data_IF_103485373315
#
_entry.id   IF_103485373315
#
_cell.length_a   1.000
_cell.length_b   1.000
_cell.length_c   1.000
_cell.angle_alpha   90.00
_cell.angle_beta   90.00
_cell.angle_gamma   90.00
#
_symmetry.space_group_name_H-M   'P 1'
#
loop_
_entity.id
_entity.type
_entity.pdbx_description
1 polymer ?
#
# COMPACT_ATOMS: atom_id res chain seq x y z
N UNK A 1 40.53 8.92 38.78
CA UNK A 1 39.41 7.97 38.10
C UNK A 1 38.23 8.25 38.27
N UNK A 2 37.31 8.72 37.73
CA UNK A 2 36.08 8.55 37.40
C UNK A 2 35.63 8.78 35.62
N UNK A 3 35.55 7.44 35.44
CA UNK A 3 35.30 7.27 33.13
C UNK A 3 33.83 7.74 32.99
N UNK A 4 33.51 8.55 32.49
CA UNK A 4 32.28 8.91 32.44
C UNK A 4 31.89 8.03 31.31
N UNK A 5 31.04 6.66 31.63
CA UNK A 5 30.13 5.82 31.06
C UNK A 5 29.14 6.78 29.86
N UNK A 6 29.54 7.07 28.76
CA UNK A 6 28.06 7.11 27.63
C UNK A 6 27.52 6.18 27.10
N UNK A 7 26.30 6.10 27.82
CA UNK A 7 25.09 4.53 27.28
C UNK A 7 25.00 5.45 25.83
N UNK A 8 25.56 5.33 24.80
CA UNK A 8 24.64 5.39 23.83
C UNK A 8 23.36 4.91 23.74
N UNK A 9 22.39 5.30 23.68
CA UNK A 9 20.82 4.58 23.44
C UNK A 9 20.92 4.48 22.17
N UNK A 10 20.80 3.70 21.39
CA UNK A 10 20.42 3.62 20.13
C UNK A 10 18.63 2.83 20.01
N UNK A 11 18.50 4.47 19.87
CA UNK A 11 16.63 4.49 19.39
C UNK A 11 16.91 3.81 18.29
N UNK A 12 16.28 2.65 18.46
CA UNK A 12 15.56 1.85 16.86
C UNK A 12 14.69 2.41 16.83
N UNK A 13 14.83 3.28 15.72
CA UNK A 13 13.65 4.47 15.25
C UNK A 13 13.27 2.92 14.33
N UNK A 14 12.02 3.22 14.50
CA UNK A 14 11.20 2.26 13.33
C UNK A 14 11.57 2.75 11.66
N UNK A 15 11.90 2.05 11.38
CA UNK A 15 12.87 1.90 9.88
C UNK A 15 11.66 2.42 9.05
N UNK A 16 11.61 3.92 8.50
CA UNK A 16 10.06 3.91 7.63
C UNK A 16 10.64 3.64 6.10
N UNK A 17 9.50 2.81 5.46
CA UNK A 17 9.47 1.82 4.77
C UNK A 17 10.09 3.07 3.53
N UNK A 18 10.83 2.20 2.59
CA UNK A 18 11.85 3.10 1.59
C UNK A 18 10.63 3.70 0.86
N UNK A 19 10.31 4.74 0.53
CA UNK A 19 9.81 5.77 -0.83
C UNK A 19 10.37 5.29 -2.03
N UNK A 20 9.35 4.88 -3.20
CA UNK A 20 9.69 4.59 -4.44
C UNK A 20 9.10 5.78 -5.83
N UNK A 21 9.80 6.04 -6.55
CA UNK A 21 9.45 6.55 -7.95
C UNK A 21 8.44 6.05 -8.61
N UNK A 22 7.06 5.92 -8.71
CA UNK A 22 6.43 5.65 -9.73
C UNK A 22 5.66 6.76 -10.79
N UNK A 23 5.27 5.71 -12.09
CA UNK A 23 5.01 7.03 -13.06
C UNK A 23 3.39 6.30 -13.21
N UNK A 24 2.84 7.74 -13.63
CA UNK A 24 1.13 7.57 -13.78
C UNK A 24 0.87 6.34 -15.09
N UNK A 25 -0.19 5.64 -15.08
CA UNK A 25 -0.49 5.02 -16.07
C UNK A 25 0.20 3.42 -16.23
N UNK A 26 1.25 3.38 -15.31
CA UNK A 26 1.98 1.95 -14.69
C UNK A 26 1.80 1.15 -13.21
N UNK A 27 1.74 -0.01 -13.61
CA UNK A 27 1.36 -0.67 -12.60
C UNK A 27 2.81 -0.65 -11.15
N UNK A 28 2.49 -0.05 -10.08
CA UNK A 28 3.76 -0.09 -9.42
C UNK A 28 2.90 -0.93 -7.94
N UNK A 29 4.04 -1.47 -7.29
CA UNK A 29 4.00 -3.02 -6.75
C UNK A 29 4.90 -2.37 -5.27
N UNK A 30 3.73 -2.26 -4.12
CA UNK A 30 3.60 -1.43 -2.68
C UNK A 30 4.03 -2.93 -1.81
N UNK A 31 4.66 -2.76 -0.62
CA UNK A 31 4.68 -3.79 0.21
C UNK A 31 3.95 -2.82 1.42
N UNK A 32 3.53 -3.57 2.77
CA UNK A 32 2.86 -2.81 3.61
C UNK A 32 3.99 -1.30 4.43
N UNK A 33 3.11 -0.15 4.52
CA UNK A 33 3.72 0.77 4.83
C UNK A 33 4.60 1.56 3.76
N UNK A 34 5.18 0.78 2.55
CA UNK A 34 5.43 1.51 1.52
C UNK A 34 4.78 2.52 0.84
N UNK A 35 5.87 3.28 0.68
CA UNK A 35 4.88 4.52 -0.28
C UNK A 35 5.47 5.33 -1.69
N UNK A 36 4.43 5.22 -2.59
CA UNK A 36 5.18 5.31 -4.16
C UNK A 36 5.17 7.24 -4.31
N UNK A 37 6.14 7.71 -4.63
CA UNK A 37 5.84 9.26 -5.28
C UNK A 37 5.99 9.12 -7.08
N UNK A 38 4.55 10.07 -7.07
CA UNK A 38 4.30 9.98 -8.31
C UNK A 38 4.90 11.40 -9.10
N UNK A 39 4.93 11.56 -10.24
CA UNK A 39 5.80 10.61 -11.05
C UNK A 39 7.04 10.48 -10.44
N UNK A 40 7.38 11.00 -9.48
CA UNK A 40 8.61 10.58 -8.93
C UNK A 40 9.47 11.49 -7.77
N UNK A 41 9.76 10.64 -6.94
CA UNK A 41 10.05 11.31 -5.58
C UNK A 41 10.78 13.26 -5.33
N UNK A 42 11.30 13.42 -6.68
CA UNK A 42 12.47 14.73 -6.81
C UNK A 42 10.88 15.93 -6.72
N UNK A 43 10.00 15.66 -7.32
CA UNK A 43 8.73 16.80 -7.17
C UNK A 43 7.54 15.62 -7.46
N UNK A 44 7.06 15.03 -6.20
CA UNK A 44 5.73 14.16 -5.91
C UNK A 44 4.49 15.67 -5.92
N UNK A 45 4.07 15.27 -6.91
CA UNK A 45 2.53 15.70 -7.33
C UNK A 45 1.52 14.44 -6.47
N UNK A 46 1.86 13.26 -6.21
CA UNK A 46 1.16 12.52 -5.06
C UNK A 46 1.94 11.25 -4.64
N UNK A 47 1.55 11.58 -3.29
CA UNK A 47 2.35 9.62 -3.01
C UNK A 47 1.15 8.98 -2.21
N UNK A 48 0.84 8.08 -2.35
CA UNK A 48 0.34 6.97 -2.49
C UNK A 48 1.24 5.77 -1.35
N UNK A 49 0.71 5.33 -0.15
CA UNK A 49 0.99 4.89 0.91
C UNK A 49 0.23 3.40 1.36
N UNK A 50 0.89 1.96 1.53
CA UNK A 50 -0.18 1.32 1.75
C UNK A 50 -0.30 1.05 3.50
N UNK A 51 -1.02 1.52 4.05
CA UNK A 51 -1.49 1.71 5.52
C UNK A 51 -1.68 0.53 5.76
N UNK A 52 -2.56 -0.11 5.65
CA UNK A 52 -3.04 -1.62 6.07
C UNK A 52 -3.26 -2.68 5.03
N UNK A 53 -3.36 -3.87 5.60
CA UNK A 53 -4.03 -4.55 4.12
C UNK A 53 -4.69 -6.00 5.29
N UNK A 54 -5.95 -6.04 4.39
CA UNK A 54 -6.49 -7.18 5.53
C UNK A 54 -7.19 -8.37 4.41
N UNK A 55 -7.03 -9.31 4.34
CA UNK A 55 -6.98 -10.53 3.60
C UNK A 55 -7.71 -11.46 4.23
N UNK A 56 -9.44 -11.57 4.03
CA UNK A 56 -10.27 -12.71 4.24
C UNK A 56 -10.27 -13.87 3.34
N UNK A 57 -9.77 -13.82 1.92
CA UNK A 57 -9.90 -14.52 0.83
C UNK A 57 -9.63 -15.99 1.08
N UNK A 58 -10.53 -16.74 1.17
CA UNK A 58 -10.71 -18.14 0.99
C UNK A 58 -9.24 -18.96 0.49
N UNK A 59 -8.47 -19.33 1.64
CA UNK A 59 -6.89 -20.23 0.77
C UNK A 59 -6.90 -20.96 0.13
N UNK A 60 -6.20 -21.08 -0.79
CA UNK A 60 -5.69 -21.69 -1.92
C UNK A 60 -5.88 -23.19 -1.59
N UNK A 61 -6.90 -24.45 -2.28
CA UNK A 61 -7.10 -25.61 -2.26
C UNK A 61 -7.77 -25.86 -0.93
N UNK A 62 -8.71 -24.75 -0.40
CA UNK A 62 -9.60 -25.14 0.79
C UNK A 62 -11.18 -24.70 0.16
N UNK A 63 -12.03 -25.68 0.53
CA UNK A 63 -12.89 -25.63 0.35
C UNK A 63 -14.14 -24.44 1.20
N UNK A 64 -14.07 -23.18 1.05
CA UNK A 64 -15.14 -22.33 1.94
C UNK A 64 -16.36 -22.13 1.57
N UNK A 65 -17.63 -21.93 2.10
CA UNK A 65 -18.88 -21.36 1.70
C UNK A 65 -18.60 -19.60 1.06
N UNK A 66 -17.93 -19.10 1.68
CA UNK A 66 -17.94 -17.67 0.65
C UNK A 66 -16.09 -17.49 0.59
N UNK A 67 -16.19 -16.75 -0.50
CA UNK A 67 -14.75 -16.75 -1.30
C UNK A 67 -13.92 -15.43 -0.41
N UNK A 68 -14.46 -14.73 0.31
CA UNK A 68 -13.99 -13.95 1.29
C UNK A 68 -13.34 -12.46 0.45
N UNK A 69 -12.51 -12.28 0.81
CA UNK A 69 -12.20 -10.36 0.17
C UNK A 69 -10.40 -10.11 0.85
N UNK A 70 -10.18 -9.36 -0.53
CA UNK A 70 -8.98 -8.69 0.18
C UNK A 70 -8.91 -6.79 0.58
N UNK A 71 -9.05 -6.44 1.54
CA UNK A 71 -9.03 -5.19 1.49
C UNK A 71 -7.93 -4.27 2.21
N UNK A 72 -7.26 -3.36 0.97
CA UNK A 72 -6.48 -2.15 0.88
C UNK A 72 -6.58 -1.25 1.65
N UNK A 73 -6.11 -0.43 2.57
CA UNK A 73 -6.35 0.73 3.18
C UNK A 73 -5.11 1.98 2.29
N UNK A 74 -5.46 2.86 1.70
CA UNK A 74 -4.40 3.26 1.55
C UNK A 74 -4.23 4.63 1.80
N UNK A 75 -3.37 5.56 1.94
CA UNK A 75 -3.24 6.78 2.69
C UNK A 75 -2.99 7.85 1.16
N UNK A 76 -3.33 8.48 0.79
CA UNK A 76 -2.91 9.44 -0.45
C UNK A 76 -2.78 10.77 0.02
N UNK A 77 -1.68 11.38 -0.29
CA UNK A 77 -1.11 12.95 -0.02
C UNK A 77 -0.78 13.53 -1.31
N UNK A 78 -1.15 14.97 -1.20
CA UNK A 78 -0.54 15.76 -2.48
C UNK A 78 0.42 16.39 -2.40
N UNK A 79 1.07 17.00 -3.06
CA UNK A 79 2.20 17.92 -2.89
C UNK A 79 2.01 18.84 -2.27
N UNK A 80 1.61 19.33 -1.00
CA UNK A 80 1.73 20.32 0.07
C UNK A 80 0.82 19.63 1.05
N UNK A 81 0.89 18.30 1.29
CA UNK A 81 1.00 16.98 2.31
C UNK A 81 -0.41 16.76 2.92
N UNK A 82 -1.64 17.38 2.30
CA UNK A 82 -3.51 17.22 2.01
C UNK A 82 -3.36 16.12 2.35
N UNK A 83 -3.69 14.82 3.08
CA UNK A 83 -4.58 13.39 3.24
C UNK A 83 -5.50 13.37 3.28
N UNK A 84 -5.45 11.86 2.31
CA UNK A 84 -6.98 11.12 2.05
C UNK A 84 -6.74 9.75 2.40
N UNK A 85 -7.84 8.96 2.96
CA UNK A 85 -7.77 7.83 3.41
C UNK A 85 -8.66 7.08 2.37
N UNK A 86 -7.96 6.07 1.81
CA UNK A 86 -9.04 4.94 0.94
C UNK A 86 -8.83 4.06 1.18
N UNK A 87 -9.94 3.14 0.85
CA UNK A 87 -9.97 1.70 1.09
C UNK A 87 -10.53 0.99 -0.70
N UNK A 88 -9.42 -0.05 -1.20
CA UNK A 88 -10.13 -0.58 -2.49
C UNK A 88 -10.15 -1.92 -1.77
N UNK A 89 -10.95 -2.91 -2.57
CA UNK A 89 -11.36 -4.20 -2.40
C UNK A 89 -11.19 -5.03 -3.47
N UNK A 90 -10.72 -6.62 -3.68
CA UNK A 90 -10.36 -7.15 -4.47
C UNK A 90 -11.52 -8.71 -3.62
N UNK A 91 -12.42 -9.01 -4.56
CA UNK A 91 -13.14 -10.19 -4.11
C UNK A 91 -12.52 -11.33 -4.49
N UNK A 92 -12.37 -12.41 -3.33
CA UNK A 92 -11.62 -13.65 -3.75
C UNK A 92 -12.79 -14.32 -4.99
N UNK A 93 -11.80 -15.17 -5.68
CA UNK A 93 -12.16 -15.81 -7.06
C UNK A 93 -13.03 -14.92 -8.21
N UNK A 94 -12.96 -13.59 -8.00
CA UNK A 94 -13.39 -12.26 -8.77
C UNK A 94 -12.13 -11.92 -9.49
N UNK A 95 -11.55 -12.24 -11.34
CA UNK A 95 -10.92 -10.90 -11.57
C UNK A 95 -11.29 -9.09 -11.80
N UNK A 96 -12.56 -8.98 -11.16
CA UNK A 96 -12.55 -7.46 -10.91
C UNK A 96 -11.41 -7.13 -9.93
N UNK A 97 -11.36 -5.64 -10.68
CA UNK A 97 -10.66 -4.83 -9.96
C UNK A 97 -11.26 -3.69 -9.37
N UNK A 98 -11.01 -3.10 -8.47
CA UNK A 98 -11.96 -2.01 -7.60
C UNK A 98 -11.11 -0.65 -7.85
N UNK A 99 -11.65 0.36 -7.60
CA UNK A 99 -10.87 1.72 -8.34
C UNK A 99 -11.88 3.07 -7.68
N UNK A 100 -11.24 3.87 -7.16
CA UNK A 100 -11.89 5.18 -6.79
C UNK A 100 -10.81 6.25 -7.08
N UNK A 101 -11.42 7.61 -6.97
CA UNK A 101 -11.48 8.86 -7.49
C UNK A 101 -10.93 9.27 -6.62
N UNK A 102 -9.35 10.20 -6.32
CA UNK A 102 -9.00 10.93 -5.65
C UNK A 102 -8.73 12.27 -6.09
N UNK A 103 -9.05 13.55 -5.53
CA UNK A 103 -8.79 14.49 -5.68
C UNK A 103 -7.82 15.34 -5.40
N UNK A 104 -6.73 15.54 -5.90
CA UNK A 104 -5.66 16.68 -5.15
C UNK A 104 -5.02 17.34 -6.41
N UNK A 105 -4.46 18.44 -5.79
CA UNK A 105 -4.07 19.58 -6.51
C UNK A 105 -4.71 20.35 -7.51
N UNK A 106 -6.01 20.29 -7.13
CA UNK A 106 -6.85 20.62 -8.44
C UNK A 106 -7.21 19.71 -9.69
N UNK A 107 -7.08 18.67 -9.60
CA UNK A 107 -7.17 17.44 -10.37
C UNK A 107 -7.67 16.48 -9.77
N UNK A 108 -8.59 15.49 -10.81
CA UNK A 108 -8.88 13.94 -10.10
C UNK A 108 -8.31 13.39 -10.39
N UNK A 109 -7.65 12.54 -9.99
CA UNK A 109 -6.92 10.81 -10.35
C UNK A 109 -7.90 9.45 -9.78
N UNK A 110 -7.66 8.52 -10.47
CA UNK A 110 -8.34 7.25 -10.22
C UNK A 110 -7.26 6.38 -9.86
N UNK A 111 -7.23 6.21 -8.78
CA UNK A 111 -6.35 4.48 -7.86
C UNK A 111 -7.12 3.13 -8.18
N UNK A 112 -6.49 2.47 -9.28
CA UNK A 112 -6.92 1.26 -9.07
C UNK A 112 -6.53 0.31 -8.76
N UNK A 113 -7.18 -0.34 -7.72
CA UNK A 113 -5.86 -1.97 -7.30
C UNK A 113 -6.37 -3.21 -8.07
N UNK A 114 -5.15 -3.49 -8.44
CA UNK A 114 -4.83 -4.90 -9.38
C UNK A 114 -4.89 -5.97 -8.67
N UNK A 115 -3.75 -6.13 -7.72
CA UNK A 115 -3.72 -7.35 -7.15
C UNK A 115 -3.17 -7.27 -6.01
N UNK A 116 -3.33 -8.36 -4.68
CA UNK A 116 -2.48 -8.04 -3.78
C UNK A 116 -2.06 -9.80 -3.99
N UNK A 117 -1.09 -10.10 -3.45
CA UNK A 117 0.13 -11.25 -3.85
C UNK A 117 0.59 -11.62 -2.19
N UNK A 118 1.17 -12.52 -2.05
CA UNK A 118 0.86 -13.67 -2.55
C UNK A 118 -0.73 -13.83 -1.81
N UNK A 119 -1.37 -15.09 -2.64
CA UNK A 119 -2.87 -15.24 -2.51
C UNK A 119 -2.87 -15.80 -1.22
N UNK A 120 -4.14 -16.09 0.10
CA UNK A 120 -3.40 -16.78 1.10
C UNK A 120 -3.74 -18.08 0.68
N UNK A 121 -2.76 -18.99 1.65
CA UNK A 121 -2.60 -20.36 1.52
C UNK A 121 -3.12 -20.91 3.24
N UNK A 122 -3.28 -22.12 3.59
CA UNK A 122 -3.41 -22.75 5.00
C UNK A 122 -2.53 -22.14 5.52
N UNK A 123 -1.28 -21.52 5.56
CA UNK A 123 -0.54 -20.97 6.37
C UNK A 123 -0.57 -19.69 5.92
N UNK A 124 -1.10 -19.00 7.23
CA UNK A 124 -0.85 -17.59 7.35
C UNK A 124 0.28 -16.80 6.64
N UNK A 125 -0.32 -16.02 6.23
CA UNK A 125 0.82 -14.76 5.42
C UNK A 125 0.81 -13.85 6.22
N UNK A 126 1.94 -12.99 6.39
CA UNK A 126 1.48 -12.10 7.25
C UNK A 126 1.96 -11.02 6.77
N UNK A 127 0.89 -9.67 6.84
CA UNK A 127 0.55 -8.18 6.20
C UNK A 127 1.80 -7.72 5.62
N UNK A 128 2.98 -7.68 6.62
CA UNK A 128 4.41 -7.34 5.80
C UNK A 128 5.00 -8.14 4.38
N UNK A 129 4.41 -9.34 4.53
CA UNK A 129 4.80 -9.92 3.25
C UNK A 129 3.80 -9.90 2.19
N UNK A 130 2.60 -9.49 1.96
CA UNK A 130 1.79 -9.09 1.28
C UNK A 130 2.74 -7.58 0.30
N UNK A 131 2.05 -7.89 -1.36
CA UNK A 131 2.00 -6.98 -2.18
C UNK A 131 1.23 -6.60 -2.62
N UNK A 132 0.82 -5.10 -2.53
CA UNK A 132 0.04 -4.62 -3.45
C UNK A 132 0.07 -3.73 -4.78
N UNK A 133 -0.38 -4.38 -5.74
CA UNK A 133 -0.35 -4.20 -7.36
C UNK A 133 -1.18 -2.93 -7.31
N UNK A 134 -1.05 -1.78 -7.69
CA UNK A 134 -1.59 -0.51 -8.23
C UNK A 134 -1.51 0.07 -9.40
N UNK A 135 -2.49 0.86 -9.74
CA UNK A 135 -2.31 1.45 -10.70
C UNK A 135 -2.90 3.38 -10.83
N UNK A 136 -2.22 4.49 -10.30
CA UNK A 136 -2.60 5.72 -10.96
C UNK A 136 -2.95 6.37 -11.66
N UNK A 137 -4.01 6.74 -12.57
CA UNK A 137 -4.30 7.38 -13.66
C UNK A 137 -4.73 8.57 -13.52
N UNK A 138 -4.00 9.38 -14.26
CA UNK A 138 -4.33 11.16 -14.18
C UNK A 138 -5.11 11.39 -15.28
N UNK A 139 -6.70 12.35 -14.33
CA UNK A 139 -7.52 12.32 -15.25
C UNK A 139 -7.40 13.64 -15.90
#
# INVERSE_FOLDING_TARGET
MASLWCLAGCKKEAAVAPSIDAAFNQSVTLRYQQRAALPNQGTPELTVTVDDVVDTRCPEGVNCLQPGDVQTVLGVRDQNGTGQVLTLQLEGRSSSVDSTAVQANGRQYTIVLQEVTPYPKTTDVAKKDKRVVLVVKRR
#
